data_IF_454739565271
#
_entry.id   IF_454739565271
#
_cell.length_a   1.000
_cell.length_b   1.000
_cell.length_c   1.000
_cell.angle_alpha   90.00
_cell.angle_beta   90.00
_cell.angle_gamma   90.00
#
_symmetry.space_group_name_H-M   'P 1'
#
loop_
_entity.id
_entity.type
_entity.pdbx_description
1 polymer ?
#
# COMPACT_ATOMS: atom_id res chain seq x y z
N UNK A 1 37.79 -1.52 -14.90
CA UNK A 1 38.62 -2.57 -14.16
C UNK A 1 38.32 -3.46 -13.24
N UNK A 2 39.15 -4.60 -13.14
CA UNK A 2 38.95 -6.24 -12.58
C UNK A 2 38.24 -6.05 -11.20
N UNK A 3 37.30 -7.04 -11.42
CA UNK A 3 36.88 -7.22 -10.09
C UNK A 3 37.76 -7.52 -8.80
N UNK A 4 38.27 -6.89 -8.01
CA UNK A 4 38.63 -7.20 -6.79
C UNK A 4 38.03 -8.75 -6.20
N UNK A 5 38.80 -9.53 -5.86
CA UNK A 5 38.61 -10.44 -5.03
C UNK A 5 37.67 -11.22 -4.14
N UNK A 6 37.14 -10.62 -3.52
CA UNK A 6 36.15 -10.36 -2.57
C UNK A 6 34.74 -10.98 -2.76
N UNK A 7 34.28 -9.99 -4.11
CA UNK A 7 33.08 -10.14 -4.44
C UNK A 7 32.47 -11.69 -5.59
N UNK A 8 33.53 -11.68 -6.03
CA UNK A 8 33.94 -12.89 -6.76
C UNK A 8 33.68 -14.75 -6.25
N UNK A 9 33.92 -14.41 -5.19
CA UNK A 9 34.20 -15.70 -3.83
C UNK A 9 32.54 -15.83 -3.41
N UNK A 10 31.51 -14.58 -3.23
CA UNK A 10 30.81 -14.69 -2.37
C UNK A 10 29.17 -14.82 -3.18
N UNK A 11 29.45 -15.08 -4.75
CA UNK A 11 28.04 -15.46 -5.35
C UNK A 11 28.54 -16.57 -6.31
N UNK A 12 27.61 -17.39 -7.18
CA UNK A 12 28.31 -18.20 -8.13
C UNK A 12 28.26 -16.77 -9.38
N UNK A 13 29.33 -17.28 -10.90
CA UNK A 13 29.65 -16.55 -11.61
C UNK A 13 28.63 -15.92 -12.35
N UNK A 14 27.62 -16.54 -12.62
CA UNK A 14 26.32 -16.11 -13.00
C UNK A 14 25.53 -15.12 -12.29
N UNK A 15 25.67 -14.79 -11.38
CA UNK A 15 24.91 -13.67 -10.12
C UNK A 15 26.19 -12.34 -9.76
N UNK A 16 27.47 -13.19 -10.39
CA UNK A 16 28.43 -11.94 -10.27
C UNK A 16 28.03 -10.61 -11.28
N UNK A 17 27.80 -9.62 -10.64
CA UNK A 17 27.01 -8.71 -12.25
C UNK A 17 29.08 -7.80 -12.31
N UNK A 18 29.64 -8.52 -12.53
CA UNK A 18 31.15 -7.73 -13.35
C UNK A 18 30.90 -7.12 -14.64
N UNK A 19 30.73 -5.56 -14.35
CA UNK A 19 30.90 -4.84 -15.23
C UNK A 19 29.24 -3.84 -15.32
N UNK A 20 28.08 -4.87 -14.33
CA UNK A 20 26.86 -4.20 -14.31
C UNK A 20 26.82 -3.12 -12.59
N UNK A 21 27.82 -3.13 -12.06
CA UNK A 21 27.90 -2.29 -10.53
C UNK A 21 28.62 -1.19 -10.88
N UNK A 22 29.16 -0.64 -12.34
CA UNK A 22 29.29 0.65 -12.53
C UNK A 22 28.59 1.49 -12.52
N UNK A 23 28.20 2.60 -11.33
CA UNK A 23 27.05 3.60 -11.47
C UNK A 23 26.59 3.66 -9.88
N UNK A 24 25.77 4.87 -9.83
CA UNK A 24 25.38 5.09 -8.54
C UNK A 24 24.28 3.69 -7.39
N UNK A 25 24.60 3.46 -6.84
CA UNK A 25 23.91 2.15 -5.70
C UNK A 25 23.53 2.64 -4.21
N UNK A 26 22.70 2.74 -4.13
CA UNK A 26 22.00 3.13 -2.75
C UNK A 26 21.23 1.53 -2.35
N UNK A 27 21.65 1.83 -0.68
CA UNK A 27 20.71 0.87 0.27
C UNK A 27 19.42 1.17 0.07
N UNK A 28 18.38 0.81 0.30
CA UNK A 28 16.83 0.83 0.36
C UNK A 28 16.52 0.48 1.78
N UNK A 29 17.09 0.79 2.56
CA UNK A 29 16.42 0.80 4.23
C UNK A 29 14.75 1.24 4.64
N UNK A 30 14.37 2.02 3.62
CA UNK A 30 13.29 2.56 3.36
C UNK A 30 12.33 1.35 3.15
N UNK A 31 12.17 0.19 2.46
CA UNK A 31 11.45 -0.74 2.09
C UNK A 31 11.59 -2.07 2.99
N UNK A 32 13.08 -1.99 2.79
CA UNK A 32 13.62 -3.51 3.87
C UNK A 32 14.14 -3.59 5.04
N UNK A 33 14.44 -2.21 5.33
CA UNK A 33 14.86 -2.12 7.30
C UNK A 33 16.71 -2.40 6.95
N UNK A 34 17.20 -2.57 7.95
CA UNK A 34 18.74 -3.07 8.53
C UNK A 34 19.17 -4.25 8.24
N UNK A 35 18.29 -5.12 8.23
CA UNK A 35 18.24 -6.60 8.54
C UNK A 35 18.42 -7.01 6.80
N UNK A 36 19.22 -8.46 7.18
CA UNK A 36 19.16 -9.40 5.79
C UNK A 36 18.16 -10.00 5.66
N UNK A 37 17.75 -9.89 4.75
CA UNK A 37 16.54 -10.57 3.85
C UNK A 37 16.51 -12.30 3.64
N UNK A 38 15.30 -12.42 4.60
CA UNK A 38 14.98 -14.61 4.22
C UNK A 38 15.27 -14.27 2.89
N UNK A 39 15.55 -15.79 2.43
CA UNK A 39 15.27 -15.89 0.90
C UNK A 39 14.59 -15.67 0.08
N UNK A 40 13.48 -16.21 0.78
CA UNK A 40 11.90 -15.85 0.11
C UNK A 40 11.27 -14.30 0.01
N UNK A 41 11.50 -13.60 1.14
CA UNK A 41 11.19 -12.39 0.87
C UNK A 41 12.24 -11.53 -0.06
N UNK A 42 13.62 -12.23 -0.65
CA UNK A 42 14.21 -11.20 -1.36
C UNK A 42 14.07 -11.89 -2.73
N UNK A 43 13.43 -12.69 -2.93
CA UNK A 43 13.00 -13.37 -4.56
C UNK A 43 11.87 -12.85 -4.29
N UNK A 44 10.71 -12.77 -3.67
CA UNK A 44 9.73 -12.75 -4.03
C UNK A 44 9.11 -11.08 -4.29
N UNK A 45 9.62 -10.16 -2.49
CA UNK A 45 9.40 -8.88 -3.15
C UNK A 45 10.70 -8.07 -4.01
N UNK A 46 11.46 -8.43 -3.95
CA UNK A 46 12.79 -7.38 -4.37
C UNK A 46 12.61 -7.66 -6.60
N UNK A 47 13.03 -8.89 -6.65
CA UNK A 47 12.87 -9.53 -7.94
C UNK A 47 11.43 -9.12 -8.84
N UNK A 48 10.39 -9.15 -7.48
CA UNK A 48 9.28 -8.67 -8.87
C UNK A 48 9.03 -7.44 -8.81
N UNK A 49 9.24 -6.70 -7.63
CA UNK A 49 9.19 -4.86 -7.89
C UNK A 49 10.23 -4.27 -9.08
N UNK A 50 11.16 -5.49 -9.15
CA UNK A 50 11.93 -5.01 -10.31
C UNK A 50 11.41 -5.01 -11.78
N UNK A 51 11.02 -6.50 -11.61
CA UNK A 51 10.06 -6.95 -13.37
C UNK A 51 8.91 -5.68 -13.10
N UNK A 52 8.56 -5.50 -12.66
CA UNK A 52 6.91 -5.13 -12.58
C UNK A 52 7.33 -3.32 -13.12
N UNK A 53 8.14 -2.68 -12.14
CA UNK A 53 8.48 -1.29 -12.71
C UNK A 53 9.06 -0.92 -13.73
N UNK A 54 10.22 -2.29 -14.01
CA UNK A 54 10.90 -1.83 -15.47
C UNK A 54 9.61 -2.32 -16.58
N UNK A 55 8.91 -2.96 -16.56
CA UNK A 55 8.01 -2.83 -17.51
C UNK A 55 7.27 -1.80 -17.50
N UNK A 56 6.59 -0.76 -16.50
CA UNK A 56 5.92 -0.07 -16.67
C UNK A 56 6.54 1.09 -17.58
N UNK A 57 7.99 1.32 -16.62
CA UNK A 57 9.01 2.61 -17.10
C UNK A 57 8.84 2.49 -18.40
N UNK A 58 9.38 0.88 -19.09
CA UNK A 58 10.00 1.03 -20.44
C UNK A 58 8.53 1.16 -21.58
N UNK A 59 8.07 -0.30 -21.04
CA UNK A 59 7.12 -1.07 -22.13
C UNK A 59 5.46 -0.02 -22.41
N UNK A 60 5.05 0.02 -21.16
CA UNK A 60 3.74 0.64 -21.06
C UNK A 60 3.72 1.92 -20.80
N UNK A 61 4.26 2.80 -20.53
CA UNK A 61 4.29 3.83 -20.41
C UNK A 61 5.40 4.10 -21.06
N UNK A 62 6.72 3.97 -21.37
CA UNK A 62 7.68 4.39 -22.12
C UNK A 62 8.43 6.03 -21.11
N UNK A 63 8.45 5.84 -20.08
CA UNK A 63 9.50 6.60 -19.38
C UNK A 63 10.22 7.38 -20.14
N UNK A 64 10.61 8.61 -20.09
CA UNK A 64 11.68 9.33 -20.41
C UNK A 64 12.65 9.49 -19.60
N UNK A 65 12.60 9.31 -18.74
CA UNK A 65 13.77 9.37 -17.45
C UNK A 65 14.22 8.18 -17.09
N UNK A 66 13.69 6.92 -16.99
CA UNK A 66 14.59 5.67 -16.53
C UNK A 66 14.10 4.48 -17.49
N UNK A 67 14.89 3.41 -17.46
CA UNK A 67 15.08 1.93 -18.09
C UNK A 67 14.60 0.83 -17.22
N UNK A 68 14.23 1.27 -15.87
CA UNK A 68 13.39 0.61 -14.72
C UNK A 68 14.78 0.45 -14.12
N UNK A 69 14.54 -0.81 -13.26
CA UNK A 69 15.30 -0.34 -12.01
C UNK A 69 16.27 -1.99 -12.23
N UNK A 70 17.60 -2.15 -11.20
CA UNK A 70 17.95 -3.38 -11.03
C UNK A 70 18.26 -3.25 -9.72
N UNK A 71 18.53 -4.68 -8.83
CA UNK A 71 18.81 -5.01 -7.30
C UNK A 71 20.51 -6.00 -7.24
N UNK A 72 20.64 -5.46 -6.42
CA UNK A 72 22.06 -6.29 -5.95
C UNK A 72 21.75 -6.63 -4.58
N UNK A 73 21.71 -8.14 -4.22
CA UNK A 73 21.93 -8.43 -2.93
C UNK A 73 22.92 -8.54 -2.17
N UNK A 74 23.43 -7.79 -1.53
CA UNK A 74 25.10 -7.63 -0.97
C UNK A 74 25.07 -8.26 0.80
N UNK A 75 25.38 -9.21 1.13
CA UNK A 75 25.31 -9.91 2.19
C UNK A 75 23.80 -9.84 2.94
N UNK A 76 22.94 -10.12 1.83
CA UNK A 76 21.46 -9.95 2.04
C UNK A 76 20.94 -8.92 2.11
N UNK A 77 21.47 -7.61 2.01
CA UNK A 77 20.83 -6.42 2.26
C UNK A 77 20.71 -5.54 0.37
N UNK A 78 19.41 -5.13 0.38
CA UNK A 78 19.43 -4.81 -0.61
C UNK A 78 19.63 -3.23 -1.12
N UNK A 79 20.59 -3.82 -2.07
CA UNK A 79 21.03 -2.33 -3.06
C UNK A 79 20.35 -2.29 -4.50
N UNK A 80 20.17 -1.08 -4.53
CA UNK A 80 18.90 -0.77 -6.13
C UNK A 80 19.84 0.42 -6.38
N UNK A 81 19.68 0.10 -7.84
CA UNK A 81 20.15 1.65 -9.15
C UNK A 81 18.82 1.73 -9.69
N UNK A 82 18.62 2.47 -10.70
CA UNK A 82 18.11 2.92 -11.34
C UNK A 82 19.05 2.58 -12.65
N UNK A 83 18.13 2.19 -14.13
CA UNK A 83 18.45 1.90 -15.01
C UNK A 83 18.59 3.23 -15.93
N UNK A 84 19.99 3.77 -16.56
CA UNK A 84 19.60 4.58 -17.58
C UNK A 84 18.54 4.73 -18.87
N UNK A 85 17.39 6.33 -18.99
CA UNK A 85 16.63 5.48 -20.28
C UNK A 85 17.27 4.78 -21.51
N UNK A 86 16.13 4.08 -21.98
CA UNK A 86 16.92 3.11 -23.63
C UNK A 86 16.38 4.60 -24.57
N UNK A 87 16.62 5.47 -24.60
CA UNK A 87 16.03 6.48 -25.91
C UNK A 87 14.60 7.15 -25.05
N UNK A 88 14.73 8.33 -25.18
CA UNK A 88 13.35 9.40 -24.94
C UNK A 88 12.83 9.14 -26.33
N UNK A 89 11.29 8.58 -26.36
CA UNK A 89 10.07 9.09 -27.01
C UNK A 89 9.04 9.98 -26.54
N UNK A 90 9.44 11.13 -25.99
CA UNK A 90 8.72 11.85 -25.21
C UNK A 90 6.63 12.38 -25.84
N UNK A 91 7.36 12.22 -27.34
CA UNK A 91 5.64 12.35 -28.17
C UNK A 91 4.96 10.77 -28.11
N UNK A 92 5.75 9.35 -27.74
CA UNK A 92 5.39 8.34 -27.68
C UNK A 92 4.42 8.20 -26.11
N UNK A 93 5.52 8.91 -24.85
CA UNK A 93 5.34 8.50 -23.41
C UNK A 93 3.50 9.47 -23.20
N UNK A 94 3.76 10.54 -24.16
CA UNK A 94 2.80 11.75 -24.23
C UNK A 94 1.56 10.94 -24.46
N UNK A 95 1.24 10.43 -25.51
CA UNK A 95 0.61 9.63 -26.14
C UNK A 95 0.02 8.18 -24.99
N UNK A 96 0.56 7.34 -24.77
CA UNK A 96 0.48 6.87 -23.26
C UNK A 96 -0.34 7.47 -22.53
N UNK A 97 0.55 8.22 -21.96
CA UNK A 97 0.48 9.10 -20.61
C UNK A 97 -1.26 9.30 -21.15
N UNK A 98 -1.58 10.03 -21.55
CA UNK A 98 -2.95 10.42 -22.05
C UNK A 98 -3.62 9.67 -22.34
N UNK A 99 -3.71 8.94 -23.14
CA UNK A 99 -4.76 8.14 -23.04
C UNK A 99 -5.39 6.70 -21.94
N UNK A 100 -4.37 6.94 -20.84
CA UNK A 100 -4.29 6.74 -19.43
C UNK A 100 -5.63 7.40 -19.22
N UNK A 101 -4.86 8.88 -18.64
CA UNK A 101 -5.29 9.88 -17.81
C UNK A 101 -6.74 10.45 -18.11
N UNK A 102 -7.26 10.40 -19.62
CA UNK A 102 -8.58 10.94 -20.19
C UNK A 102 -9.52 9.57 -19.62
N UNK A 103 -9.48 8.48 -19.21
CA UNK A 103 -10.49 7.63 -18.56
C UNK A 103 -9.94 6.87 -16.90
N UNK A 104 -8.73 8.12 -16.17
CA UNK A 104 -8.64 7.79 -15.29
C UNK A 104 -9.63 7.36 -14.13
N UNK A 105 -11.23 7.81 -14.15
CA UNK A 105 -11.64 7.40 -13.05
C UNK A 105 -12.31 5.88 -13.39
N UNK A 106 -13.16 5.81 -14.83
CA UNK A 106 -13.09 4.47 -15.39
C UNK A 106 -12.37 3.22 -14.44
N UNK A 107 -10.88 3.34 -15.10
CA UNK A 107 -9.77 2.75 -14.90
C UNK A 107 -9.72 2.43 -13.30
N UNK A 108 -9.93 3.26 -12.94
CA UNK A 108 -9.40 3.40 -11.36
C UNK A 108 -10.91 2.64 -10.66
N UNK A 109 -11.80 2.59 -10.91
CA UNK A 109 -12.89 1.74 -10.47
C UNK A 109 -12.66 0.09 -11.23
N UNK A 110 -12.24 -0.10 -12.11
CA UNK A 110 -12.18 -1.04 -13.14
C UNK A 110 -11.08 -1.85 -12.22
N UNK A 111 -9.84 -1.06 -12.22
CA UNK A 111 -8.81 -1.50 -10.99
C UNK A 111 -9.07 -1.85 -9.65
N UNK A 112 -9.62 -1.09 -9.59
CA UNK A 112 -10.20 -1.04 -7.58
C UNK A 112 -11.00 -2.81 -7.93
N UNK A 113 -12.26 -2.83 -8.85
CA UNK A 113 -12.86 -3.94 -8.56
C UNK A 113 -12.37 -4.90 -9.20
N UNK A 114 -10.98 -5.02 -9.69
CA UNK A 114 -9.67 -5.91 -10.41
C UNK A 114 -9.07 -6.44 -8.90
N UNK A 115 -8.84 -5.69 -8.37
CA UNK A 115 -7.58 -5.45 -7.24
C UNK A 115 -8.34 -6.67 -6.21
N UNK A 116 -9.60 -6.15 -5.02
CA UNK A 116 -10.68 -6.44 -4.64
C UNK A 116 -10.56 -8.33 -5.00
N UNK A 117 -11.34 -8.22 -6.36
CA UNK A 117 -11.52 -9.75 -6.95
C UNK A 117 -10.06 -10.60 -6.56
N UNK A 118 -8.67 -10.21 -7.20
CA UNK A 118 -7.58 -11.09 -6.79
C UNK A 118 -7.48 -11.13 -5.45
N UNK A 119 -7.43 -10.22 -4.48
CA UNK A 119 -7.47 -10.33 -3.31
C UNK A 119 -8.46 -11.54 -2.62
N UNK A 120 -10.12 -11.42 -3.09
CA UNK A 120 -10.95 -12.35 -2.74
C UNK A 120 -10.19 -13.70 -3.12
N UNK A 121 -9.96 -14.16 -4.53
CA UNK A 121 -9.31 -15.08 -4.54
C UNK A 121 -8.15 -15.22 -4.08
N UNK A 122 -7.11 -14.83 -3.68
CA UNK A 122 -6.38 -15.12 -3.25
C UNK A 122 -7.01 -16.08 -1.36
N UNK A 123 -7.70 -15.18 -1.24
CA UNK A 123 -8.22 -15.59 0.35
C UNK A 123 -8.93 -16.68 0.57
N UNK A 124 -9.46 -17.09 -0.80
CA UNK A 124 -10.05 -18.95 -0.76
C UNK A 124 -9.55 -19.83 -1.23
N UNK A 125 -7.81 -19.41 -1.67
CA UNK A 125 -6.46 -20.55 -1.64
C UNK A 125 -6.48 -21.53 0.37
N UNK A 126 -6.50 -22.59 -0.03
CA UNK A 126 -6.32 -23.45 1.26
C UNK A 126 -4.94 -23.23 1.70
N UNK A 127 -4.32 -22.53 2.73
CA UNK A 127 -3.28 -22.59 3.10
C UNK A 127 -2.43 -23.59 4.61
N UNK A 128 -3.71 -24.40 4.54
CA UNK A 128 -3.67 -25.47 5.97
C UNK A 128 -2.42 -26.25 5.35
N UNK A 129 -1.85 -26.77 5.98
CA UNK A 129 -1.07 -27.50 6.28
C UNK A 129 -1.52 -29.00 6.57
N UNK A 130 -1.60 -30.20 5.57
CA UNK A 130 -1.75 -31.39 6.22
C UNK A 130 -1.28 -31.86 7.29
N UNK A 131 -2.04 -32.71 7.86
CA UNK A 131 -1.65 -33.15 9.58
C UNK A 131 -2.30 -34.84 9.65
N UNK A 132 -1.65 -35.88 10.07
CA UNK A 132 -2.19 -37.25 10.22
C UNK A 132 -1.71 -37.55 8.81
N UNK A 133 -2.87 -38.86 8.76
CA UNK A 133 -2.77 -39.74 7.50
C UNK A 133 -3.89 -39.42 6.65
N UNK A 134 -3.87 -39.83 5.25
CA UNK A 134 -4.96 -39.32 4.58
C UNK A 134 -5.98 -39.63 4.60
N UNK A 135 -7.45 -39.31 3.93
CA UNK A 135 -8.68 -40.25 4.16
C UNK A 135 -7.96 -41.61 3.33
N UNK A 136 -8.53 -42.15 3.64
CA UNK A 136 -8.24 -43.67 2.85
C UNK A 136 -9.13 -43.87 1.49
N UNK A 137 -10.32 -42.72 1.28
CA UNK A 137 -10.54 -42.72 -0.18
C UNK A 137 -9.20 -42.11 -0.89
N UNK A 138 -8.23 -41.58 -0.75
CA UNK A 138 -7.32 -40.85 -1.37
C UNK A 138 -6.56 -41.99 -2.39
N UNK A 139 -6.25 -42.94 -0.78
CA UNK A 139 -5.92 -44.60 -1.30
C UNK A 139 -6.12 -45.53 -2.33
N UNK A 140 -8.05 -45.63 -1.88
CA UNK A 140 -8.80 -46.60 -2.46
C UNK A 140 -8.35 -45.71 -4.14
N UNK A 141 -8.52 -44.52 -4.15
CA UNK A 141 -9.03 -43.72 -5.61
C UNK A 141 -7.13 -43.54 -6.40
N UNK A 142 -6.07 -43.16 -5.33
CA UNK A 142 -5.25 -43.05 -6.25
C UNK A 142 -4.93 -41.31 -6.24
N UNK A 143 -5.15 -40.44 -5.80
CA UNK A 143 -5.52 -39.08 -6.58
C UNK A 143 -6.19 -38.49 -5.01
N UNK A 144 -5.31 -37.08 -5.47
CA UNK A 144 -6.25 -35.94 -3.82
C UNK A 144 -4.93 -36.26 -3.28
N UNK A 145 -3.61 -35.99 -3.53
CA UNK A 145 -2.48 -36.16 -2.54
C UNK A 145 -2.32 -34.58 -1.87
N UNK A 146 -2.67 -34.56 -0.27
CA UNK A 146 -2.90 -33.08 0.56
C UNK A 146 -1.24 -32.01 0.08
N UNK A 147 -0.47 -33.12 0.10
CA UNK A 147 0.76 -31.94 -0.04
C UNK A 147 1.05 -31.39 -1.37
N UNK A 148 0.64 -32.48 -2.45
CA UNK A 148 0.55 -31.82 -4.01
C UNK A 148 -0.55 -30.33 -3.71
N UNK A 149 -1.75 -30.80 -3.08
CA UNK A 149 -2.75 -29.40 -3.42
C UNK A 149 -1.99 -28.30 -2.97
N UNK A 150 -0.91 -28.24 -1.09
CA UNK A 150 -0.47 -27.48 -0.91
C UNK A 150 0.29 -26.64 -1.84
N UNK A 151 1.20 -27.42 -2.00
CA UNK A 151 2.37 -26.54 -3.40
C UNK A 151 1.27 -25.83 -4.90
N UNK A 152 0.35 -26.14 -5.10
CA UNK A 152 -0.32 -26.35 -6.08
C UNK A 152 -1.39 -24.44 -5.53
N UNK A 153 -1.73 -24.87 -4.44
CA UNK A 153 -2.14 -23.61 -3.96
C UNK A 153 -1.01 -22.52 -3.76
N UNK A 154 0.09 -22.25 -2.82
CA UNK A 154 1.43 -21.86 -2.97
C UNK A 154 1.76 -20.79 -4.92
N UNK A 155 1.50 -22.28 -5.55
CA UNK A 155 1.69 -21.68 -7.11
C UNK A 155 0.70 -20.64 -7.46
N UNK A 156 -0.50 -20.82 -7.20
CA UNK A 156 -1.50 -20.16 -7.59
C UNK A 156 -1.66 -18.70 -6.38
N UNK A 157 -1.25 -18.42 -5.24
CA UNK A 157 -0.95 -17.63 -4.65
C UNK A 157 0.02 -16.80 -4.70
N UNK A 158 0.89 -17.16 -5.25
CA UNK A 158 2.40 -16.34 -5.86
C UNK A 158 2.22 -15.77 -7.30
N UNK A 159 1.02 -16.05 -8.24
CA UNK A 159 0.93 -15.65 -9.26
C UNK A 159 -0.34 -14.83 -9.16
N UNK A 160 -1.47 -14.44 -8.42
CA UNK A 160 -1.97 -13.61 -7.77
C UNK A 160 -1.65 -12.47 -7.20
N UNK A 161 0.07 -12.89 -6.70
CA UNK A 161 0.64 -12.04 -6.15
C UNK A 161 1.19 -10.94 -6.96
N UNK A 162 2.02 -11.74 -8.03
CA UNK A 162 2.60 -10.93 -8.98
C UNK A 162 1.45 -10.23 -9.49
N UNK A 163 0.13 -10.87 -9.88
CA UNK A 163 -0.84 -9.66 -10.56
C UNK A 163 -1.11 -8.92 -9.62
N UNK A 164 -1.20 -8.64 -8.19
CA UNK A 164 -1.36 -7.21 -7.54
C UNK A 164 -0.41 -6.59 -7.34
N UNK A 165 0.88 -7.30 -7.92
CA UNK A 165 2.14 -6.07 -7.99
C UNK A 165 1.97 -5.32 -9.63
N UNK A 166 1.68 -5.92 -10.53
CA UNK A 166 1.29 -5.30 -11.78
C UNK A 166 0.45 -4.18 -11.66
N UNK A 167 -0.58 -4.68 -11.06
CA UNK A 167 -1.41 -3.48 -10.65
C UNK A 167 -1.22 -2.68 -9.86
N UNK A 168 -0.32 -2.71 -8.53
CA UNK A 168 0.28 -1.58 -7.99
C UNK A 168 0.84 -0.54 -8.82
N UNK A 169 1.99 -1.21 -9.87
CA UNK A 169 2.73 -0.35 -10.23
C UNK A 169 2.02 0.46 -11.50
N UNK A 170 1.02 -0.09 -12.05
CA UNK A 170 -0.33 0.69 -12.79
C UNK A 170 -0.55 2.07 -12.49
N UNK A 171 -0.64 2.39 -11.39
CA UNK A 171 -1.41 3.25 -10.49
C UNK A 171 -0.17 3.75 -10.13
N UNK A 172 0.94 3.32 -9.31
CA UNK A 172 1.83 4.36 -8.77
C UNK A 172 2.65 4.77 -9.42
N UNK A 173 2.78 4.48 -10.28
CA UNK A 173 3.73 5.24 -11.33
C UNK A 173 3.10 6.46 -12.26
N UNK A 174 1.92 6.59 -12.49
CA UNK A 174 1.15 7.99 -12.72
C UNK A 174 0.87 8.69 -11.78
N UNK A 175 0.57 8.28 -10.31
CA UNK A 175 0.42 8.74 -9.23
C UNK A 175 2.14 9.47 -8.87
N UNK A 176 2.97 8.86 -8.79
CA UNK A 176 4.12 9.52 -8.66
C UNK A 176 4.54 10.62 -10.00
N UNK A 177 4.60 10.31 -11.30
CA UNK A 177 4.79 11.52 -12.07
C UNK A 177 3.85 12.37 -11.84
N UNK A 178 2.50 12.29 -11.36
CA UNK A 178 1.65 13.91 -10.82
C UNK A 178 2.37 14.57 -9.82
N UNK A 179 2.36 13.97 -8.85
CA UNK A 179 3.16 14.19 -7.80
C UNK A 179 4.35 15.00 -7.90
N UNK A 180 4.97 14.79 -8.73
CA UNK A 180 6.47 15.46 -9.41
C UNK A 180 6.27 16.37 -10.00
N UNK A 181 5.29 16.17 -10.80
CA UNK A 181 5.17 17.86 -12.07
C UNK A 181 4.30 18.64 -10.99
N UNK A 182 3.20 18.46 -10.02
CA UNK A 182 2.61 19.39 -9.16
C UNK A 182 4.00 19.51 -8.19
N UNK A 183 4.68 18.89 -7.49
CA UNK A 183 6.11 19.07 -6.86
C UNK A 183 6.96 20.39 -7.03
N UNK A 184 6.78 20.37 -8.61
CA UNK A 184 7.95 20.96 -9.36
C UNK A 184 7.53 22.22 -9.82
N UNK A 185 6.51 22.38 -10.08
CA UNK A 185 5.43 23.48 -10.38
C UNK A 185 5.51 24.33 -8.98
N UNK A 186 4.94 23.43 -7.68
CA UNK A 186 4.66 24.39 -6.60
C UNK A 186 5.89 25.17 -6.34
N UNK A 187 7.10 24.08 -6.52
CA UNK A 187 8.88 24.81 -5.81
C UNK A 187 8.82 26.00 -7.25
N UNK A 188 8.26 26.07 -8.22
CA UNK A 188 8.85 27.59 -9.23
C UNK A 188 8.49 28.77 -8.25
N UNK A 189 6.84 28.45 -7.85
CA UNK A 189 6.44 29.84 -7.25
C UNK A 189 6.48 29.90 -5.63
N UNK A 190 6.56 28.69 -5.06
CA UNK A 190 7.38 28.74 -3.43
C UNK A 190 8.12 28.02 -3.35
N UNK A 191 9.82 28.23 -3.52
CA UNK A 191 10.38 27.91 -3.13
C UNK A 191 11.04 27.31 -1.97
N UNK A 192 10.20 27.55 -0.72
CA UNK A 192 10.18 27.77 0.62
C UNK A 192 8.99 26.57 1.34
N UNK A 193 8.10 25.84 0.20
CA UNK A 193 6.74 25.47 0.54
C UNK A 193 7.33 24.07 1.28
N UNK A 194 6.64 24.33 3.01
CA UNK A 194 6.96 22.89 3.68
C UNK A 194 6.60 21.82 2.49
N UNK A 195 7.20 20.47 2.38
CA UNK A 195 7.02 19.14 1.93
C UNK A 195 5.48 18.71 1.99
N UNK A 196 5.55 18.73 3.37
CA UNK A 196 3.69 17.94 3.82
C UNK A 196 2.57 18.65 3.29
N UNK A 197 3.24 20.21 3.12
CA UNK A 197 1.53 21.09 2.34
C UNK A 197 1.48 20.70 1.12
N UNK A 198 2.69 20.24 -0.05
CA UNK A 198 2.84 19.35 -1.14
C UNK A 198 1.18 18.45 -1.03
N UNK A 199 2.53 17.66 0.06
CA UNK A 199 0.99 16.34 0.25
C UNK A 199 0.24 16.78 0.42
N UNK A 200 -0.11 17.06 1.96
CA UNK A 200 -1.66 17.76 2.16
C UNK A 200 -2.88 18.08 1.20
N UNK A 201 -1.74 18.61 0.49
CA UNK A 201 -3.00 19.44 -0.94
C UNK A 201 -3.30 17.93 -2.16
N UNK A 202 -2.45 17.22 -2.08
CA UNK A 202 -2.56 15.93 -2.87
C UNK A 202 -3.47 14.93 -2.66
N UNK A 203 -3.60 14.61 -1.19
CA UNK A 203 -3.74 13.84 -0.38
C UNK A 203 -5.71 13.92 -0.36
N UNK A 204 -6.27 12.91 -0.49
CA UNK A 204 -7.62 12.61 -0.42
C UNK A 204 -7.95 12.91 1.07
N UNK A 205 -8.98 13.48 1.78
CA UNK A 205 -9.50 13.52 3.18
C UNK A 205 -8.83 12.42 3.69
N UNK A 206 -9.10 11.06 3.28
CA UNK A 206 -9.46 10.10 3.65
C UNK A 206 -8.67 8.67 3.06
N UNK A 207 -7.74 9.01 2.96
CA UNK A 207 -6.74 8.00 2.21
C UNK A 207 -6.98 6.38 3.23
N UNK A 208 -7.23 5.05 2.47
CA UNK A 208 -7.46 4.02 3.36
C UNK A 208 -6.40 3.60 3.45
N UNK A 209 -4.75 4.06 3.74
CA UNK A 209 -4.08 3.89 4.71
C UNK A 209 -4.39 4.17 6.21
N UNK A 210 -4.95 5.60 6.10
CA UNK A 210 -5.28 6.04 7.54
C UNK A 210 -6.59 5.45 8.15
N UNK A 211 -7.28 4.80 7.13
CA UNK A 211 -8.51 4.30 7.42
C UNK A 211 -8.60 3.34 9.19
N UNK A 212 -7.40 2.22 9.22
CA UNK A 212 -7.67 1.63 10.37
C UNK A 212 -7.55 2.26 11.83
N UNK A 213 -6.89 3.74 11.65
CA UNK A 213 -6.53 4.44 12.49
C UNK A 213 -8.05 5.64 12.44
N UNK A 214 -8.38 6.26 11.68
CA UNK A 214 -9.58 6.92 11.92
C UNK A 214 -10.59 5.49 12.32
N UNK A 215 -10.61 4.35 12.47
CA UNK A 215 -11.97 3.73 12.49
C UNK A 215 -11.66 3.24 14.86
N UNK A 216 -10.76 2.82 14.68
CA UNK A 216 -9.77 3.14 15.95
C UNK A 216 -10.46 4.43 17.03
N UNK A 217 -10.21 5.41 16.34
CA UNK A 217 -10.57 7.08 16.92
C UNK A 217 -12.26 6.63 16.94
N UNK A 218 -12.72 6.57 15.79
CA UNK A 218 -14.23 6.00 16.25
C UNK A 218 -15.15 5.36 17.17
N UNK A 219 -13.88 4.09 17.36
CA UNK A 219 -14.20 3.00 18.34
C UNK A 219 -14.07 3.49 20.00
N UNK A 220 -13.07 4.55 19.92
CA UNK A 220 -12.53 5.44 21.17
C UNK A 220 -13.58 6.00 21.63
N UNK A 221 -13.99 6.54 20.19
CA UNK A 221 -15.17 8.11 20.91
C UNK A 221 -16.71 7.00 21.24
N UNK A 222 -16.72 5.75 20.56
CA UNK A 222 -18.05 5.23 20.86
C UNK A 222 -17.64 4.33 22.55
N UNK A 223 -16.63 3.77 22.60
CA UNK A 223 -16.23 3.61 24.05
C UNK A 223 -16.71 4.91 25.15
N UNK A 224 -16.83 6.08 24.86
CA UNK A 224 -16.51 7.13 25.93
C UNK A 224 -18.76 7.00 25.59
N UNK A 225 -19.17 7.37 24.46
CA UNK A 225 -20.60 7.52 24.55
C UNK A 225 -21.21 6.35 25.01
N UNK A 226 -20.36 5.52 25.38
CA UNK A 226 -21.73 3.86 25.79
C UNK A 226 -20.68 4.08 27.90
N UNK A 227 -20.04 4.75 27.85
CA UNK A 227 -19.58 4.64 29.40
C UNK A 227 -18.37 3.18 29.26
N UNK A 228 -17.79 2.85 28.40
CA UNK A 228 -16.79 1.73 28.03
C UNK A 228 -15.75 1.92 28.50
N UNK A 229 -14.82 3.57 28.67
CA UNK A 229 -13.69 3.68 28.79
C UNK A 229 -12.63 2.80 29.65
N UNK A 230 -13.20 2.64 30.76
CA UNK A 230 -12.25 2.46 32.09
C UNK A 230 -12.17 0.41 31.48
N UNK A 231 -13.27 -0.08 30.83
CA UNK A 231 -13.64 -1.61 30.65
C UNK A 231 -12.21 -1.42 29.57
N UNK A 232 -11.95 -0.65 28.24
CA UNK A 232 -10.88 -0.91 27.14
C UNK A 232 -9.79 -0.82 28.55
N UNK A 233 -9.38 0.45 28.68
CA UNK A 233 -7.99 0.95 29.22
C UNK A 233 -7.89 -0.25 30.17
N UNK A 234 -8.48 -0.91 30.90
CA UNK A 234 -8.29 -1.48 32.02
C UNK A 234 -7.79 -3.13 31.20
N UNK A 235 -8.18 -3.21 30.06
CA UNK A 235 -7.82 -5.03 29.92
C UNK A 235 -6.58 -5.01 29.71
N UNK A 236 -6.06 -6.03 29.85
CA UNK A 236 -4.41 -6.55 29.68
C UNK A 236 -4.25 -7.09 28.26
N UNK A 237 -5.45 -7.26 27.51
CA UNK A 237 -5.27 -7.64 25.90
C UNK A 237 -6.29 -7.85 25.02
N UNK A 238 -6.40 -8.30 24.17
CA UNK A 238 -7.45 -7.71 23.00
C UNK A 238 -8.88 -9.02 23.54
N UNK A 239 -8.33 -9.72 23.78
CA UNK A 239 -9.17 -11.08 24.86
C UNK A 239 -9.80 -11.03 25.41
N UNK A 240 -9.08 -10.49 26.60
CA UNK A 240 -9.51 -10.00 27.59
C UNK A 240 -10.92 -8.92 27.18
N UNK A 241 -10.48 -7.92 26.76
CA UNK A 241 -11.28 -6.73 26.45
C UNK A 241 -12.54 -7.37 25.85
N UNK A 242 -12.25 -8.49 25.00
CA UNK A 242 -13.78 -8.96 23.88
C UNK A 242 -14.67 -9.72 25.17
N UNK A 243 -13.75 -10.73 25.99
CA UNK A 243 -14.83 -11.29 27.01
C UNK A 243 -14.86 -10.05 27.90
N UNK A 244 -14.68 -9.04 28.50
CA UNK A 244 -15.54 -8.20 29.35
C UNK A 244 -16.63 -7.18 28.80
N UNK A 245 -16.06 -7.04 27.61
CA UNK A 245 -17.36 -6.39 27.10
C UNK A 245 -18.24 -7.34 26.12
N UNK A 246 -18.34 -8.45 26.47
CA UNK A 246 -18.98 -9.44 25.89
C UNK A 246 -20.31 -9.60 27.37
N UNK A 247 -20.01 -9.09 28.34
CA UNK A 247 -20.60 -9.31 29.66
C UNK A 247 -21.31 -7.65 30.02
N UNK A 248 -21.00 -7.04 29.04
CA UNK A 248 -21.16 -5.26 29.66
C UNK A 248 -22.98 -5.26 28.66
N UNK A 249 -22.92 -5.97 28.85
CA UNK A 249 -24.54 -5.58 28.14
C UNK A 249 -24.94 -5.11 26.92
N UNK A 250 -25.89 -4.30 26.53
CA UNK A 250 -26.24 -3.95 25.13
C UNK A 250 -25.07 -3.26 24.94
N UNK A 251 -24.61 -1.98 25.62
CA UNK A 251 -23.19 -1.11 25.04
C UNK A 251 -22.48 -2.22 24.60
N UNK A 252 -21.71 -3.32 25.68
CA UNK A 252 -20.54 -4.10 24.92
C UNK A 252 -21.24 -4.75 24.00
N UNK A 253 -22.54 -5.60 23.60
CA UNK A 253 -22.14 -5.63 22.37
C UNK A 253 -22.70 -4.87 21.53
N UNK A 254 -22.96 -3.62 21.34
CA UNK A 254 -22.95 -2.63 20.18
C UNK A 254 -21.42 -2.27 19.95
N UNK A 255 -20.91 -1.97 20.87
CA UNK A 255 -19.11 -1.54 20.05
C UNK A 255 -18.23 -2.80 20.13
N UNK A 256 -18.83 -4.26 20.09
CA UNK A 256 -17.73 -5.46 20.24
C UNK A 256 -18.71 -5.50 18.55
N UNK A 257 -19.49 -4.80 18.03
CA UNK A 257 -20.04 -5.14 16.76
C UNK A 257 -19.48 -4.28 15.85
N UNK A 258 -18.94 -2.87 16.58
CA UNK A 258 -18.11 -2.32 15.40
C UNK A 258 -16.60 -2.85 15.52
N UNK A 259 -16.20 -3.15 16.66
CA UNK A 259 -14.85 -3.75 16.66
C UNK A 259 -14.54 -5.04 15.41
N UNK A 260 -16.01 -6.08 15.65
CA UNK A 260 -15.95 -7.00 15.09
C UNK A 260 -15.94 -6.50 13.25
N UNK A 261 -16.75 -5.89 13.01
CA UNK A 261 -16.78 -4.89 11.47
C UNK A 261 -15.61 -4.29 11.36
N UNK A 262 -14.45 -3.92 12.27
CA UNK A 262 -13.21 -2.66 11.49
C UNK A 262 -12.54 -4.32 11.46
N UNK A 263 -12.34 -5.63 11.72
CA UNK A 263 -10.94 -6.48 11.85
C UNK A 263 -10.59 -6.22 10.10
N UNK A 264 -12.08 -6.88 9.24
CA UNK A 264 -12.31 -7.23 8.08
C UNK A 264 -12.53 -6.06 6.92
N UNK A 265 -12.18 -5.14 6.63
CA UNK A 265 -10.38 -5.26 5.65
C UNK A 265 -9.12 -4.82 6.68
N UNK A 266 -9.63 -3.79 7.92
CA UNK A 266 -8.96 -2.92 8.10
C UNK A 266 -7.51 -3.12 8.94
N UNK A 267 -7.65 -4.50 10.34
CA UNK A 267 -6.56 -4.78 10.64
C UNK A 267 -5.72 -5.93 9.87
N UNK A 268 -5.99 -6.21 8.56
CA UNK A 268 -5.06 -6.76 7.74
C UNK A 268 -3.70 -5.55 7.35
N UNK A 269 -3.20 -4.66 8.17
CA UNK A 269 -2.31 -3.83 8.07
C UNK A 269 -1.32 -4.27 8.69
N UNK A 270 0.31 -3.99 8.18
CA UNK A 270 1.31 -4.56 8.71
C UNK A 270 2.00 -3.62 9.40
N UNK A 271 2.40 -3.95 10.75
CA UNK A 271 3.27 -3.37 12.02
C UNK A 271 5.19 -2.43 11.02
N UNK A 272 5.14 -2.73 9.68
CA UNK A 272 6.21 -2.65 9.21
C UNK A 272 5.60 -2.28 7.16
N UNK A 273 6.96 -2.34 6.37
CA UNK A 273 6.55 -2.40 5.13
C UNK A 273 5.55 -3.13 4.79
N UNK A 274 4.90 -4.12 4.88
CA UNK A 274 3.99 -4.97 4.14
C UNK A 274 4.81 -6.41 3.50
N UNK A 275 5.65 -5.96 3.85
CA UNK A 275 6.60 -7.09 2.66
C UNK A 275 7.67 -8.21 2.96
N UNK A 276 7.13 -8.47 4.41
CA UNK A 276 8.05 -9.46 4.77
C UNK A 276 7.10 -10.60 5.53
N UNK A 277 7.07 -11.52 5.43
CA UNK A 277 6.19 -12.77 5.81
C UNK A 277 6.31 -12.75 7.68
N UNK A 278 7.67 -12.37 8.32
CA UNK A 278 7.62 -12.48 9.62
C UNK A 278 7.05 -10.73 10.37
N UNK A 279 6.55 -10.04 9.31
CA UNK A 279 6.16 -8.88 9.85
C UNK A 279 4.60 -9.06 10.29
N UNK A 280 4.27 -8.72 11.58
CA UNK A 280 2.78 -8.63 12.09
C UNK A 280 1.87 -8.26 11.92
N UNK A 281 1.08 -8.59 11.63
CA UNK A 281 -0.32 -8.24 10.91
C UNK A 281 -1.00 -7.58 12.56
N UNK A 282 -1.76 -6.82 12.27
CA UNK A 282 -3.14 -6.26 13.56
C UNK A 282 -3.80 -7.06 13.73
N UNK A 283 -4.88 -8.28 12.80
CA UNK A 283 -5.58 -8.93 12.69
C UNK A 283 -4.81 -10.23 13.60
N UNK A 284 -3.72 -10.68 12.92
CA UNK A 284 -2.97 -11.62 13.96
C UNK A 284 -2.60 -11.42 15.10
N UNK A 285 -2.44 -10.44 16.02
CA UNK A 285 -2.40 -9.57 16.71
C UNK A 285 -2.81 -8.79 17.38
N UNK A 286 -4.04 -8.62 18.09
CA UNK A 286 -4.58 -7.54 18.09
C UNK A 286 -4.90 -6.72 19.24
N UNK A 287 -3.33 -7.36 20.22
CA UNK A 287 -3.27 -6.45 21.15
C UNK A 287 -2.76 -4.82 20.41
N UNK A 288 -2.37 -4.99 19.58
CA UNK A 288 -1.76 -3.68 19.23
C UNK A 288 -2.61 -2.69 18.38
N UNK A 289 -3.86 -2.77 17.78
CA UNK A 289 -5.20 -2.15 17.54
C UNK A 289 -5.69 -1.63 19.01
N UNK A 290 -5.89 -2.75 20.39
CA UNK A 290 -5.78 -2.27 21.49
C UNK A 290 -5.17 -1.65 22.20
N UNK A 291 -3.46 -1.59 21.91
CA UNK A 291 -2.99 -0.29 22.38
C UNK A 291 -2.85 0.89 21.94
N UNK A 292 -3.16 1.08 20.28
CA UNK A 292 -3.48 2.33 19.69
C UNK A 292 -4.90 2.99 20.05
N UNK A 293 -5.78 1.54 20.21
CA UNK A 293 -6.96 2.31 21.23
C UNK A 293 -6.75 2.92 21.91
N UNK A 294 -6.30 2.16 23.12
CA UNK A 294 -6.49 2.73 24.40
C UNK A 294 -5.56 4.08 24.78
N UNK A 295 -4.73 4.54 23.70
CA UNK A 295 -4.07 5.46 23.55
C UNK A 295 -4.83 6.73 22.97
N UNK A 296 -5.88 6.64 22.01
CA UNK A 296 -7.14 7.53 21.64
C UNK A 296 -7.93 7.74 22.46
N UNK A 297 -8.13 6.77 23.60
CA UNK A 297 -9.26 7.22 24.62
C UNK A 297 -8.38 8.33 25.45
N UNK A 298 -7.11 7.83 25.83
CA UNK A 298 -6.50 9.09 26.68
C UNK A 298 -6.32 10.37 26.10
N UNK A 299 -5.57 10.26 24.62
CA UNK A 299 -5.78 11.80 23.96
C UNK A 299 -7.00 12.72 23.99
N UNK A 300 -8.32 12.05 24.26
CA UNK A 300 -9.71 12.55 24.31
C UNK A 300 -10.18 12.79 22.48
N UNK A 301 -11.30 13.62 22.68
CA UNK A 301 -11.74 13.85 21.32
C UNK A 301 -10.36 14.80 20.08
N UNK A 302 -10.31 14.24 18.96
CA UNK A 302 -8.95 14.90 18.42
C UNK A 302 -9.32 16.37 18.11
N UNK A 303 -8.54 17.07 18.13
CA UNK A 303 -8.00 18.15 17.89
C UNK A 303 -9.05 18.92 17.02
N UNK A 304 -8.91 19.98 16.98
CA UNK A 304 -9.75 20.86 15.35
C UNK A 304 -8.88 20.54 14.66
N UNK A 305 -9.52 20.73 12.84
CA UNK A 305 -9.71 20.44 11.68
C UNK A 305 -8.23 21.09 11.11
N UNK A 306 -7.30 20.25 10.89
CA UNK A 306 -6.15 20.45 9.95
C UNK A 306 -6.90 21.61 8.57
N UNK A 307 -6.64 22.74 7.66
CA UNK A 307 -7.15 22.98 6.94
C UNK A 307 -7.24 21.43 5.62
N UNK A 308 -8.91 21.49 5.34
CA UNK A 308 -8.66 20.36 4.20
C UNK A 308 -7.62 20.33 2.83
N UNK A 309 -7.50 19.60 2.58
CA UNK A 309 -6.48 19.54 1.68
C UNK A 309 -6.77 20.68 0.45
N UNK A 310 -8.13 20.60 0.18
CA UNK A 310 -8.98 21.34 -1.02
C UNK A 310 -8.66 23.28 -0.16
N UNK A 311 -8.93 23.36 1.02
CA UNK A 311 -8.77 24.68 1.83
C UNK A 311 -7.41 24.81 1.43
N UNK A 312 -6.21 24.07 1.74
CA UNK A 312 -4.61 24.81 1.79
C UNK A 312 -4.95 24.50 0.49
N UNK A 313 -5.35 24.08 -0.68
CA UNK A 313 -5.15 24.14 -2.21
C UNK A 313 -5.46 25.34 -2.28
N UNK A 314 -6.62 26.16 -2.23
CA UNK A 314 -7.38 27.23 -2.28
C UNK A 314 -6.51 28.42 -1.99
N UNK A 315 -5.97 28.51 -0.73
CA UNK A 315 -4.92 29.58 -0.06
C UNK A 315 -3.56 29.46 -0.72
N UNK A 316 -2.92 28.45 -1.27
CA UNK A 316 -1.63 28.80 -2.56
C UNK A 316 -2.18 28.80 -3.47
N UNK A 317 -3.49 28.21 -4.15
CA UNK A 317 -4.19 29.25 -5.31
C UNK A 317 -4.19 30.97 -5.24
N UNK A 318 -4.52 31.30 -4.15
CA UNK A 318 -4.79 32.60 -4.16
C UNK A 318 -3.61 33.63 -4.29
N UNK A 319 -2.74 32.97 -3.48
CA UNK A 319 -1.23 33.29 -3.76
C UNK A 319 -0.38 33.36 -5.34
N UNK A 320 -0.97 32.49 -6.23
CA UNK A 320 -0.53 32.61 -7.74
C UNK A 320 -1.20 33.78 -8.45
N UNK A 321 -0.08 34.16 -9.54
CA UNK A 321 -0.36 34.49 -10.61
C UNK A 321 -1.95 34.16 -11.38
N UNK A 322 -3.00 34.58 -11.93
CA UNK A 322 -3.59 34.54 -12.09
C UNK A 322 -3.99 33.26 -13.23
N UNK A 323 -2.84 33.87 -14.06
CA UNK A 323 -2.57 32.80 -15.91
C UNK A 323 -1.85 31.25 -15.32
N UNK A 324 -1.69 31.44 -14.25
CA UNK A 324 -0.94 30.18 -13.88
C UNK A 324 -2.47 29.23 -12.88
N UNK A 325 -3.12 29.93 -11.82
CA UNK A 325 -3.59 29.14 -11.56
C UNK A 325 -4.72 28.01 -11.80
N UNK A 326 -4.95 28.43 -13.17
CA UNK A 326 -5.54 27.03 -14.15
C UNK A 326 -4.58 26.01 -14.21
N UNK A 327 -3.35 26.42 -14.25
CA UNK A 327 -2.42 25.15 -14.22
C UNK A 327 -1.87 24.54 -13.12
N UNK A 328 -2.30 25.28 -12.17
CA UNK A 328 -2.41 24.75 -10.91
C UNK A 328 -3.45 23.86 -10.30
N UNK A 329 -4.92 23.98 -10.61
CA UNK A 329 -5.93 23.55 -10.52
C UNK A 329 -5.74 21.69 -11.48
N UNK A 330 -5.43 22.08 -12.89
CA UNK A 330 -5.07 20.81 -13.50
C UNK A 330 -4.05 19.82 -13.35
N UNK A 331 -3.07 20.59 -12.62
CA UNK A 331 -1.80 19.12 -11.90
C UNK A 331 -2.58 18.66 -10.82
N UNK A 332 -3.12 19.87 -10.20
CA UNK A 332 -3.84 18.74 -8.50
C UNK A 332 -5.36 18.10 -8.68
N UNK A 333 -6.37 18.41 -9.63
CA UNK A 333 -7.23 17.96 -10.01
C UNK A 333 -7.04 16.52 -11.36
N UNK A 334 -6.20 17.09 -12.26
CA UNK A 334 -5.63 15.50 -13.78
C UNK A 334 -6.30 14.36 -13.28
N UNK A 335 -5.51 13.71 -12.13
CA UNK A 335 -5.79 12.40 -11.49
C UNK A 335 -7.43 12.45 -11.13
N UNK A 336 -8.31 13.71 -10.95
CA UNK A 336 -9.75 13.58 -10.41
C UNK A 336 -10.54 14.22 -11.36
N UNK A 337 -9.76 14.55 -12.38
CA UNK A 337 -10.96 15.18 -13.81
C UNK A 337 -12.11 14.27 -14.29
N UNK A 338 -12.40 13.49 -13.86
CA UNK A 338 -13.80 12.81 -14.21
C UNK A 338 -14.64 12.51 -12.95
N UNK A 339 -14.85 13.48 -11.77
CA UNK A 339 -15.65 13.96 -11.10
C UNK A 339 -16.11 15.34 -11.06
N UNK A 340 -17.22 15.31 -11.67
CA UNK A 340 -17.68 16.92 -11.79
C UNK A 340 -17.88 17.19 -10.52
N UNK A 341 -17.87 18.49 -10.35
CA UNK A 341 -18.20 19.30 -9.25
C UNK A 341 -19.47 18.92 -8.17
N UNK A 342 -20.35 18.30 -8.66
CA UNK A 342 -21.48 17.93 -8.44
C UNK A 342 -21.66 16.31 -7.74
N UNK A 343 -20.38 15.64 -7.91
CA UNK A 343 -19.98 14.35 -7.66
C UNK A 343 -19.40 14.77 -6.00
N UNK A 344 -18.64 15.22 -6.03
CA UNK A 344 -17.76 16.03 -4.46
C UNK A 344 -18.78 16.11 -3.68
N UNK A 345 -20.19 16.38 -3.69
CA UNK A 345 -21.08 16.95 -2.91
C UNK A 345 -22.15 15.60 -2.43
N UNK A 346 -22.14 14.80 -3.20
CA UNK A 346 -22.55 13.77 -3.51
C UNK A 346 -22.16 12.71 -2.32
N UNK A 347 -20.49 12.53 -2.74
CA UNK A 347 -19.85 11.80 -1.89
C UNK A 347 -19.38 12.05 -0.80
N UNK A 348 -19.78 13.35 -0.23
CA UNK A 348 -19.85 14.00 1.18
C UNK A 348 -21.17 14.00 2.04
N UNK A 349 -21.99 13.04 1.38
CA UNK A 349 -22.80 13.18 1.92
C UNK A 349 -23.62 11.41 2.04
N UNK A 350 -23.04 10.67 1.01
CA UNK A 350 -23.60 9.41 1.56
C UNK A 350 -22.57 8.29 2.45
N UNK A 351 -23.19 7.77 3.55
CA UNK A 351 -22.69 7.17 4.41
C UNK A 351 -22.10 5.62 3.62
N UNK A 352 -21.61 5.32 2.27
CA UNK A 352 -21.55 4.16 2.23
C UNK A 352 -20.29 3.18 2.89
N UNK A 353 -20.54 2.54 4.00
CA UNK A 353 -20.33 1.09 3.94
C UNK A 353 -19.92 0.56 2.93
N UNK A 354 -18.85 -0.22 2.65
CA UNK A 354 -18.25 -0.94 1.43
C UNK A 354 -17.27 -0.10 0.74
N UNK A 355 -16.19 -0.32 1.11
CA UNK A 355 -14.50 -0.25 0.97
C UNK A 355 -13.57 -1.04 0.85
N UNK A 356 -13.25 -2.10 0.06
CA UNK A 356 -11.91 -2.75 0.35
C UNK A 356 -10.52 -1.92 0.71
N UNK A 357 -9.40 -2.52 1.85
CA UNK A 357 -9.10 -1.62 1.98
C UNK A 357 -7.50 -1.98 0.76
N UNK A 358 -6.70 -0.90 0.92
CA UNK A 358 -5.75 -0.78 0.00
C UNK A 358 -4.69 -1.14 0.77
N UNK A 359 -4.08 -1.72 1.48
CA UNK A 359 -2.55 -1.68 2.21
C UNK A 359 -1.80 -2.83 1.26
N UNK A 360 -0.86 -2.68 0.22
CA UNK A 360 0.08 -3.37 -0.06
C UNK A 360 1.49 -3.37 0.88
#
# INVERSE_FOLDING_TARGET
>A
MSCSGGYGEAYPPRQVHCGEAEGFWYRDVTHFGDSPLYPLDAYFTVSMMDLVQSYFYTRYFAMPTSGGRATLLVMGRVFRTSYPPRGADIAEFGRRLRAYLERWDERYEEWKTEVLRIVDEMRRIPTDLPHGLEDIGVVEKGEGFSPYAVLEGWMRLYTLWLRLWFKHYEFLMVGYLLYHLFHKFLKTFFPNIPEHHVIDMLRPDEMDIWRPHLILKRLADKARELGLEQQVLSAGSAKELEERLAQAGEAGALWLAEWEAAKYPWFYISTGAGFHHWEERWINNLDIPLTLLKTYIQEGPSEPRRLSPDELAARYAELLPEEVRRSFWDYLHRPQLGLTPERRLKASRTPTLEGGAFVL
#
